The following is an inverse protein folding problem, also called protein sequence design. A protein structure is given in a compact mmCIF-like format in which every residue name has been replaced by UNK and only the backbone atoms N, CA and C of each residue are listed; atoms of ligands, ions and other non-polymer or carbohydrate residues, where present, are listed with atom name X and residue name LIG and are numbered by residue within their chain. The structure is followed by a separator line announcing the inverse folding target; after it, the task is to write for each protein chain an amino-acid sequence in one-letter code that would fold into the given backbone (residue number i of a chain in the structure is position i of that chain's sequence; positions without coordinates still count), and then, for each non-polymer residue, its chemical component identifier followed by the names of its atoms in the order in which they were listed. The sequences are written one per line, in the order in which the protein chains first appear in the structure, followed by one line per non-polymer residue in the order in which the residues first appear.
data_IF_727863882515
#
_entry.id   IF_727863882515
#
_cell.length_a   1.000
_cell.length_b   1.000
_cell.length_c   1.000
_cell.angle_alpha   90.00
_cell.angle_beta   90.00
_cell.angle_gamma   90.00
#
_symmetry.space_group_name_H-M   'P 1'
#
loop_
_entity.id
_entity.type
_entity.pdbx_description
1 polymer ?
#
# COMPACT_ATOMS: atom_id res chain seq x y z
N UNK A 1 4.68 5.62 4.80
CA UNK A 1 4.08 4.46 5.78
C UNK A 1 4.96 3.80 6.24
N UNK A 2 4.78 3.57 7.62
CA UNK A 2 5.61 3.22 8.37
C UNK A 2 5.40 0.92 8.30
N UNK A 3 6.54 0.18 8.25
CA UNK A 3 6.54 -0.91 7.77
C UNK A 3 5.32 -1.91 8.87
N UNK A 4 5.36 -1.09 10.13
CA UNK A 4 4.43 -1.74 11.40
C UNK A 4 2.45 -1.88 10.42
N UNK A 5 2.74 -0.96 9.52
CA UNK A 5 1.04 -0.46 9.49
C UNK A 5 1.06 -1.62 8.21
N UNK A 6 1.87 -2.20 7.53
CA UNK A 6 2.24 -3.23 6.41
C UNK A 6 2.07 -4.94 7.07
N UNK A 7 2.81 -4.71 7.97
CA UNK A 7 2.58 -5.94 8.75
C UNK A 7 1.09 -6.15 9.32
N UNK A 8 0.37 -5.10 10.04
CA UNK A 8 -0.45 -5.12 10.37
C UNK A 8 -1.59 -5.28 9.24
N UNK A 9 -1.69 -5.14 7.94
CA UNK A 9 -2.66 -5.21 6.93
C UNK A 9 -2.06 -7.04 6.77
N UNK A 10 -0.85 -7.26 6.34
CA UNK A 10 -0.91 -9.28 6.32
C UNK A 10 -1.61 -9.87 7.37
N UNK A 11 -1.24 -9.20 8.59
CA UNK A 11 -1.62 -9.98 9.61
C UNK A 11 -3.73 -9.89 9.61
N UNK A 12 -4.39 -9.04 9.14
CA UNK A 12 -5.60 -9.24 9.07
C UNK A 12 -6.22 -9.73 7.88
N UNK A 13 -4.99 -10.02 6.46
CA UNK A 13 -5.10 -10.65 5.71
C UNK A 13 -5.08 -12.02 5.86
N UNK A 14 -4.39 -12.57 6.87
CA UNK A 14 -3.90 -14.19 6.81
C UNK A 14 -5.45 -14.32 8.05
N UNK A 15 -5.86 -13.68 9.17
CA UNK A 15 -6.80 -13.86 9.92
C UNK A 15 -8.06 -13.78 9.27
N UNK A 16 -8.27 -13.11 8.49
CA UNK A 16 -9.36 -13.02 7.00
C UNK A 16 -9.27 -14.50 6.16
N UNK A 17 -8.63 -15.31 6.04
CA UNK A 17 -8.34 -16.47 5.49
C UNK A 17 -8.42 -17.44 6.12
N UNK A 18 -8.20 -17.82 7.43
CA UNK A 18 -8.58 -18.64 7.99
C UNK A 18 -9.35 -18.51 9.25
N UNK A 19 -10.15 -17.19 9.71
CA UNK A 19 -11.01 -17.33 10.69
C UNK A 19 -12.32 -16.41 10.18
N UNK A 20 -11.91 -15.99 9.39
CA UNK A 20 -12.57 -14.23 9.15
C UNK A 20 -12.10 -13.07 9.34
N UNK A 21 -12.71 -12.07 9.57
CA UNK A 21 -12.57 -10.99 10.12
C UNK A 21 -13.74 -10.55 10.46
N UNK A 22 -13.61 -9.38 11.93
CA UNK A 22 -15.25 -8.97 12.51
C UNK A 22 -14.89 -7.60 11.70
N UNK A 23 -16.54 -6.96 11.68
CA UNK A 23 -16.27 -5.65 10.82
C UNK A 23 -15.95 -4.61 11.37
N UNK A 24 -15.11 -4.36 12.39
CA UNK A 24 -14.38 -3.33 13.23
C UNK A 24 -12.54 -3.88 12.43
N UNK A 25 -12.34 -5.33 12.06
CA UNK A 25 -10.99 -5.53 12.16
C UNK A 25 -11.13 -5.10 10.30
N UNK A 26 -12.29 -5.58 9.85
CA UNK A 26 -12.38 -4.96 8.00
C UNK A 26 -12.52 -3.23 8.29
N UNK A 27 -12.81 -2.75 8.70
CA UNK A 27 -12.41 -1.36 8.57
C UNK A 27 -11.30 -0.90 9.10
N UNK A 28 -10.61 -1.39 9.78
CA UNK A 28 -9.31 -1.14 10.06
C UNK A 28 -8.68 -1.56 8.89
N UNK A 29 -8.83 -2.42 8.34
CA UNK A 29 -7.92 -3.09 6.85
C UNK A 29 -8.38 -2.12 5.96
N UNK A 30 -9.45 -1.80 5.69
CA UNK A 30 -9.61 -0.87 4.54
C UNK A 30 -9.26 0.62 4.47
N UNK A 31 -8.79 1.03 6.12
CA UNK A 31 -8.39 2.40 6.31
C UNK A 31 -7.23 2.37 6.08
N UNK A 32 -6.03 1.28 6.19
CA UNK A 32 -5.06 0.93 6.40
C UNK A 32 -4.70 0.48 4.81
N UNK A 33 -5.56 0.23 4.26
CA UNK A 33 -5.03 -0.12 2.67
C UNK A 33 -4.99 1.24 1.82
N UNK A 34 -6.40 2.10 2.02
CA UNK A 34 -6.62 3.56 1.55
C UNK A 34 -5.16 4.22 1.95
N UNK A 35 -4.73 3.87 3.42
CA UNK A 35 -3.23 4.64 3.52
C UNK A 35 -2.30 4.37 2.27
N UNK A 36 -2.38 2.94 1.94
CA UNK A 36 -0.80 2.49 1.75
C UNK A 36 -0.99 2.72 0.29
N UNK A 37 -2.08 2.79 -0.58
CA UNK A 37 -2.86 3.01 -1.37
C UNK A 37 -2.39 4.76 -2.20
N UNK A 38 -2.44 5.32 -1.51
CA UNK A 38 -2.42 6.64 -1.03
C UNK A 38 -0.55 6.96 -1.40
N UNK A 39 0.00 6.49 -0.44
CA UNK A 39 1.12 6.76 0.00
C UNK A 39 1.85 5.95 -1.19
N UNK A 40 1.49 4.71 -1.89
CA UNK A 40 2.09 4.21 -3.31
C UNK A 40 1.70 4.98 -4.66
N UNK A 41 0.58 5.38 -4.96
CA UNK A 41 0.08 6.78 -5.76
C UNK A 41 1.13 7.87 -5.96
N UNK A 42 1.32 8.40 -4.64
CA UNK A 42 2.22 9.67 -4.53
C UNK A 42 3.78 9.24 -4.45
N UNK A 43 4.00 7.96 -4.45
CA UNK A 43 5.72 7.80 -4.84
C UNK A 43 5.52 7.20 -6.05
N UNK A 44 4.58 6.59 -6.79
CA UNK A 44 4.58 6.63 -8.11
C UNK A 44 4.47 7.36 -9.21
N UNK A 45 3.76 8.56 -8.92
CA UNK A 45 3.82 9.89 -9.66
C UNK A 45 5.43 10.38 -9.53
N UNK A 46 5.77 10.28 -8.20
CA UNK A 46 7.03 10.72 -7.87
C UNK A 46 8.19 9.99 -9.07
N UNK A 47 8.08 8.69 -9.11
CA UNK A 47 9.22 8.03 -9.97
C UNK A 47 8.45 8.32 -11.18
N UNK A 48 7.49 8.40 -11.87
CA UNK A 48 7.05 8.83 -13.02
C UNK A 48 7.53 9.98 -13.46
N UNK A 49 7.07 11.09 -12.54
CA UNK A 49 8.13 12.73 -12.59
C UNK A 49 9.32 12.25 -12.86
N UNK A 50 10.50 11.06 -12.25
CA UNK A 50 11.92 11.21 -11.94
C UNK A 50 12.38 10.41 -13.33
N UNK A 51 11.72 9.85 -14.53
CA UNK A 51 12.10 9.45 -15.49
C UNK A 51 12.12 10.56 -16.52
N UNK A 52 13.72 10.74 -16.28
CA UNK A 52 13.79 11.43 -17.59
C UNK A 52 14.03 10.51 -18.42
N UNK A 53 14.01 10.96 -19.69
CA UNK A 53 13.66 10.11 -20.78
C UNK A 53 15.39 10.83 -21.33
N UNK A 54 16.44 9.94 -21.06
CA UNK A 54 17.88 10.28 -21.41
C UNK A 54 17.66 9.12 -22.89
N UNK A 55 17.51 10.31 -24.06
CA UNK A 55 17.95 10.10 -25.60
C UNK A 55 19.43 10.34 -25.59
N UNK A 56 20.17 9.41 -25.49
CA UNK A 56 21.42 9.40 -25.44
C UNK A 56 21.82 9.20 -27.37
N UNK A 57 21.57 10.50 -27.72
CA UNK A 57 21.84 10.69 -29.54
C UNK A 57 23.21 11.81 -28.95
N UNK A 58 24.01 10.81 -29.82
CA UNK A 58 25.32 11.45 -30.41
C UNK A 58 26.37 10.09 -29.86
#
# INVERSE_FOLDING_TARGET
MKREKIDRINELAKKAKTVGLTDEEIAERELLRREYLDAVRANFKRTLDSIEITDKGE
#
